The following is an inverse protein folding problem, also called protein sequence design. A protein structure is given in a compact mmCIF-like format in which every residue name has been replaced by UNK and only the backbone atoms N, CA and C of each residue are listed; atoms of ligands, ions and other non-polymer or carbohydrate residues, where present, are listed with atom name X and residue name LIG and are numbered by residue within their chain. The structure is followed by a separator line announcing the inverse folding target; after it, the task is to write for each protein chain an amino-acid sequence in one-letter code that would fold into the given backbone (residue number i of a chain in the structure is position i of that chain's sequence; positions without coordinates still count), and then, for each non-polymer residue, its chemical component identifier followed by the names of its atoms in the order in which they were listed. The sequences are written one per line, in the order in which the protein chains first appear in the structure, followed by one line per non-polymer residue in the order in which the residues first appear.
data_IF_198898921117
#
_entry.id   IF_198898921117
#
_cell.length_a   1.000
_cell.length_b   1.000
_cell.length_c   1.000
_cell.angle_alpha   90.00
_cell.angle_beta   90.00
_cell.angle_gamma   90.00
#
_symmetry.space_group_name_H-M   'P 1'
#
loop_
_entity.id
_entity.type
_entity.pdbx_description
1 polymer ?
#
# COMPACT_ATOMS: atom_id res chain seq x y z
N UNK A 1 -28.47 -31.89 6.15
CA UNK A 1 -27.93 -30.54 6.24
C UNK A 1 -27.67 -29.41 5.22
N UNK A 2 -29.59 -28.63 5.58
CA UNK A 2 -29.98 -27.85 4.08
C UNK A 2 -28.57 -26.97 3.89
N UNK A 3 -28.19 -27.16 2.69
CA UNK A 3 -27.22 -26.70 2.14
C UNK A 3 -27.78 -25.20 1.80
N UNK A 4 -27.79 -23.99 2.77
CA UNK A 4 -27.94 -22.41 3.13
C UNK A 4 -27.56 -21.67 1.41
N UNK A 5 -28.24 -22.00 0.40
CA UNK A 5 -28.06 -21.10 -1.19
C UNK A 5 -27.28 -19.44 -0.16
N UNK A 6 -26.35 -18.92 -0.49
CA UNK A 6 -25.90 -17.46 0.05
C UNK A 6 -26.27 -16.88 -1.61
N UNK A 7 -26.40 -15.51 -1.03
CA UNK A 7 -26.95 -14.72 -2.20
C UNK A 7 -25.62 -14.84 -3.03
N UNK A 8 -25.42 -14.03 -4.48
CA UNK A 8 -24.48 -13.76 -5.13
C UNK A 8 -23.81 -13.43 -4.60
N UNK A 9 -23.60 -12.17 -4.30
CA UNK A 9 -22.90 -11.27 -3.75
C UNK A 9 -21.94 -11.83 -2.91
N UNK A 10 -22.90 -12.58 -1.65
CA UNK A 10 -22.01 -12.97 -0.65
C UNK A 10 -21.04 -14.43 -0.82
N UNK A 11 -21.14 -14.74 -1.83
CA UNK A 11 -20.25 -16.56 -2.08
C UNK A 11 -19.42 -15.05 -2.79
N UNK A 12 -19.44 -14.60 -3.48
CA UNK A 12 -18.34 -13.45 -4.43
C UNK A 12 -17.28 -12.34 -3.39
N UNK A 13 -17.85 -11.82 -2.31
CA UNK A 13 -17.13 -11.36 -1.51
C UNK A 13 -16.49 -12.32 -0.84
N UNK A 14 -16.72 -13.54 -0.39
CA UNK A 14 -16.44 -14.92 0.19
C UNK A 14 -14.89 -15.15 -0.49
N UNK A 15 -15.35 -15.49 -1.71
CA UNK A 15 -14.20 -15.77 -2.33
C UNK A 15 -12.86 -15.18 -2.76
N UNK A 16 -13.34 -13.58 -3.05
CA UNK A 16 -12.98 -12.50 -2.71
C UNK A 16 -11.75 -12.28 -1.26
N UNK A 17 -12.26 -12.20 -0.21
CA UNK A 17 -11.78 -12.35 1.18
C UNK A 17 -10.96 -13.89 1.54
N UNK A 18 -11.11 -15.01 1.25
CA UNK A 18 -10.70 -16.12 1.13
C UNK A 18 -9.41 -16.18 0.05
N UNK A 19 -9.72 -15.55 -0.90
CA UNK A 19 -8.74 -15.16 -1.99
C UNK A 19 -7.37 -14.16 -1.52
N UNK A 20 -7.48 -12.74 -1.09
CA UNK A 20 -7.18 -12.10 -0.69
C UNK A 20 -5.84 -12.49 0.74
N UNK A 21 -6.11 -13.02 1.24
CA UNK A 21 -6.00 -13.94 2.59
C UNK A 21 -4.86 -14.97 2.01
N UNK A 22 -4.86 -15.66 1.09
CA UNK A 22 -4.23 -16.89 0.57
C UNK A 22 -3.17 -16.01 0.02
N UNK A 23 -3.45 -15.11 -0.86
CA UNK A 23 -2.49 -14.75 -1.52
C UNK A 23 -1.56 -13.80 -0.55
N UNK A 24 -1.91 -13.50 0.41
CA UNK A 24 -1.49 -12.64 1.26
C UNK A 24 -0.81 -13.97 2.21
N UNK A 25 -0.64 -14.86 2.62
CA UNK A 25 -0.09 -15.65 3.73
C UNK A 25 0.66 -16.76 2.83
N UNK A 26 0.31 -17.61 1.73
CA UNK A 26 0.92 -18.50 0.84
C UNK A 26 2.29 -17.29 -0.15
N UNK A 27 1.61 -16.88 -0.70
CA UNK A 27 1.75 -15.99 -2.00
C UNK A 27 1.21 -16.13 -3.17
N UNK A 28 1.02 -15.52 -3.70
CA UNK A 28 0.11 -15.53 -5.21
C UNK A 28 0.09 -17.01 -5.99
N UNK A 29 1.81 -17.04 -6.12
CA UNK A 29 2.16 -18.43 -6.95
C UNK A 29 2.44 -19.69 -6.23
N UNK A 30 2.01 -19.87 -5.07
CA UNK A 30 1.85 -20.84 -4.36
C UNK A 30 0.41 -21.25 -3.78
N UNK A 31 -0.63 -20.30 -4.12
CA UNK A 31 -2.19 -20.37 -4.09
C UNK A 31 -2.52 -21.24 -5.13
N UNK A 32 -3.65 -21.89 -4.98
CA UNK A 32 -3.80 -22.75 -6.24
C UNK A 32 -5.60 -22.41 -5.79
N UNK A 33 -6.35 -23.20 -7.07
CA UNK A 33 -7.96 -22.74 -7.12
C UNK A 33 -8.39 -23.97 -5.85
N UNK A 34 -7.49 -25.03 -5.60
CA UNK A 34 -7.97 -26.01 -5.19
C UNK A 34 -8.13 -25.54 -3.18
N UNK A 35 -7.21 -25.14 -3.28
CA UNK A 35 -6.74 -24.56 -1.56
C UNK A 35 -7.92 -23.35 -2.00
N UNK A 36 -8.51 -22.39 -2.53
CA UNK A 36 -9.37 -21.58 -2.17
C UNK A 36 -10.53 -22.48 -1.52
N UNK A 37 -10.95 -22.84 -2.65
CA UNK A 37 -12.27 -24.13 -2.83
C UNK A 37 -12.59 -24.91 -1.48
N UNK A 38 -11.09 -25.12 -1.01
CA UNK A 38 -11.06 -26.47 0.20
C UNK A 38 -11.46 -25.60 1.55
N UNK A 39 -11.11 -24.30 1.07
CA UNK A 39 -11.29 -23.57 2.53
C UNK A 39 -12.70 -22.73 2.85
N UNK A 40 -12.75 -22.81 1.34
CA UNK A 40 -14.39 -22.21 1.57
C UNK A 40 -15.26 -23.27 1.83
N UNK A 41 -14.99 -24.70 1.39
CA UNK A 41 -16.24 -26.08 1.46
C UNK A 41 -16.45 -26.11 0.54
N UNK A 42 -16.51 -25.39 -0.63
CA UNK A 42 -17.62 -25.63 -1.97
C UNK A 42 -16.32 -26.29 -2.74
N UNK A 43 -17.61 -26.68 -3.83
CA UNK A 43 -17.16 -27.60 -4.87
C UNK A 43 -16.29 -26.49 -6.56
N UNK A 44 -15.81 -27.47 -6.66
CA UNK A 44 -14.81 -26.50 -8.38
C UNK A 44 -15.53 -25.74 -9.37
N UNK A 45 -16.68 -26.45 -9.72
CA UNK A 45 -17.58 -26.00 -10.75
C UNK A 45 -17.95 -24.95 -9.89
N UNK A 46 -18.22 -24.18 -9.03
CA UNK A 46 -18.75 -23.42 -8.33
C UNK A 46 -17.51 -21.97 -8.22
N UNK A 47 -16.52 -22.29 -8.40
CA UNK A 47 -15.73 -21.36 -8.34
C UNK A 47 -15.56 -20.76 -10.09
N UNK A 48 -15.68 -21.57 -10.84
CA UNK A 48 -15.38 -21.05 -12.24
C UNK A 48 -17.10 -20.67 -12.64
N UNK A 49 -18.04 -20.70 -11.93
CA UNK A 49 -18.65 -19.78 -12.05
C UNK A 49 -19.25 -18.32 -11.36
N UNK A 50 -18.07 -17.67 -10.78
CA UNK A 50 -17.25 -16.41 -10.35
C UNK A 50 -16.47 -15.94 -11.07
N UNK A 51 -15.38 -16.96 -11.31
CA UNK A 51 -14.24 -16.73 -11.85
C UNK A 51 -13.80 -17.68 -13.04
N UNK A 52 -13.43 -16.90 -13.97
CA UNK A 52 -12.85 -17.80 -15.09
C UNK A 52 -11.42 -18.38 -14.66
N UNK A 53 -10.71 -17.89 -14.05
CA UNK A 53 -8.96 -18.38 -13.52
C UNK A 53 -8.81 -18.02 -12.09
N UNK A 54 -7.73 -18.40 -11.87
CA UNK A 54 -7.00 -17.67 -10.56
C UNK A 54 -6.55 -16.33 -10.88
N UNK A 55 -5.62 -15.76 -11.94
CA UNK A 55 -5.94 -14.51 -12.10
C UNK A 55 -6.91 -13.89 -12.19
N UNK A 56 -7.90 -14.12 -12.67
CA UNK A 56 -9.37 -13.09 -12.70
C UNK A 56 -9.77 -13.13 -11.26
N UNK A 57 -9.88 -13.79 -10.41
CA UNK A 57 -9.72 -13.89 -8.99
C UNK A 57 -8.77 -12.72 -8.47
N UNK A 58 -7.91 -12.76 -9.06
CA UNK A 58 -6.37 -11.77 -8.31
C UNK A 58 -6.81 -10.19 -8.82
N UNK A 59 -7.29 -10.11 -9.96
CA UNK A 59 -7.74 -8.90 -10.65
C UNK A 59 -8.88 -8.32 -10.35
N UNK A 60 -9.74 -9.28 -9.73
CA UNK A 60 -10.82 -8.95 -8.90
C UNK A 60 -10.67 -8.17 -7.41
N UNK A 61 -9.49 -9.62 -6.66
CA UNK A 61 -9.24 -8.52 -5.82
C UNK A 61 -8.43 -7.63 -5.26
N UNK A 62 -7.68 -6.90 -6.42
CA UNK A 62 -6.59 -5.96 -6.65
C UNK A 62 -7.89 -4.96 -7.23
N UNK A 63 -8.91 -4.70 -7.62
CA UNK A 63 -10.03 -4.28 -8.06
C UNK A 63 -11.05 -3.55 -6.71
N UNK A 64 -11.01 -4.62 -5.89
CA UNK A 64 -11.76 -4.43 -4.58
C UNK A 64 -10.65 -3.37 -3.71
N UNK A 65 -9.51 -3.76 -3.56
CA UNK A 65 -8.83 -3.11 -2.50
C UNK A 65 -8.53 -1.65 -3.49
N UNK A 66 -8.19 -1.63 -4.63
CA UNK A 66 -7.90 0.12 -4.93
C UNK A 66 -9.12 0.91 -4.88
N UNK A 67 -9.98 0.35 -5.06
CA UNK A 67 -11.60 0.64 -4.42
C UNK A 67 -11.31 1.08 -3.53
N UNK A 68 -11.15 0.40 -2.04
CA UNK A 68 -10.79 0.63 -0.87
C UNK A 68 -9.96 1.89 -0.35
N UNK A 69 -8.75 1.74 -1.03
CA UNK A 69 -8.31 2.61 -0.99
C UNK A 69 -8.49 4.04 -1.66
N UNK A 70 -9.27 4.21 -3.28
CA UNK A 70 -9.29 5.09 -3.00
C UNK A 70 -11.12 5.78 -1.63
N UNK A 71 -11.64 5.12 -1.55
CA UNK A 71 -12.67 5.52 -0.58
C UNK A 71 -11.94 5.99 1.00
N UNK A 72 -10.85 5.28 1.00
CA UNK A 72 -10.38 5.90 2.66
C UNK A 72 -9.78 7.42 2.39
N UNK A 73 -8.90 7.36 1.03
CA UNK A 73 -8.70 8.89 0.79
C UNK A 73 -9.71 10.03 0.34
N UNK A 74 -10.18 9.58 -0.48
CA UNK A 74 -11.71 10.65 -0.70
C UNK A 74 -12.00 11.48 0.34
N UNK A 75 -12.40 11.07 1.58
CA UNK A 75 -13.45 12.15 2.11
C UNK A 75 -11.44 13.08 3.04
N UNK A 76 -10.26 12.77 3.06
CA UNK A 76 -9.63 13.89 3.25
C UNK A 76 -9.34 14.60 2.45
N UNK A 77 -9.26 14.22 1.08
CA UNK A 77 -9.11 15.35 -0.35
C UNK A 77 -10.04 16.17 -0.53
N UNK A 78 -11.13 15.90 -0.30
CA UNK A 78 -12.20 16.13 -0.74
C UNK A 78 -12.70 17.46 0.96
N UNK A 79 -11.73 16.65 1.70
CA UNK A 79 -11.97 18.12 2.67
C UNK A 79 -11.76 19.58 2.46
N UNK A 80 -12.49 20.92 2.12
CA UNK A 80 -12.26 22.27 2.38
C UNK A 80 -11.28 22.54 3.60
N UNK A 81 -11.85 22.18 4.03
CA UNK A 81 -10.95 22.81 5.80
C UNK A 81 -9.75 22.33 6.17
N UNK A 82 -8.94 21.27 5.21
CA UNK A 82 -7.57 20.37 5.24
C UNK A 82 -7.14 21.29 4.09
N UNK A 83 -5.77 22.09 4.82
CA UNK A 83 -4.80 22.53 3.86
C UNK A 83 -3.93 21.36 2.96
N UNK A 84 -3.49 21.62 1.90
CA UNK A 84 -2.61 20.91 0.69
C UNK A 84 -1.24 20.28 2.29
N UNK A 85 -0.24 20.78 2.60
CA UNK A 85 0.29 20.42 3.36
C UNK A 85 -0.31 19.13 4.56
N UNK A 86 -1.05 19.47 4.96
CA UNK A 86 -2.15 18.41 5.76
C UNK A 86 -2.61 17.29 4.76
N UNK A 87 -3.11 17.34 4.06
CA UNK A 87 -3.68 16.01 3.35
C UNK A 87 -2.20 15.52 2.78
N UNK A 88 -1.12 16.41 2.35
CA UNK A 88 0.18 15.32 1.69
C UNK A 88 0.85 14.33 2.57
N UNK A 89 0.78 15.14 4.12
CA UNK A 89 1.34 14.40 5.09
C UNK A 89 0.51 13.25 5.27
N UNK A 90 -1.55 13.57 5.56
CA UNK A 90 -2.48 12.66 5.85
C UNK A 90 -2.39 11.52 4.50
N UNK A 91 -1.71 11.84 3.42
CA UNK A 91 -2.12 11.00 2.63
C UNK A 91 -1.12 9.96 2.60
N UNK A 92 0.37 10.32 2.48
CA UNK A 92 1.54 9.09 3.03
C UNK A 92 1.17 8.66 4.25
N UNK A 93 0.62 8.96 5.40
CA UNK A 93 0.35 8.53 6.78
C UNK A 93 -0.75 7.55 5.99
N UNK A 94 -1.58 7.78 5.44
CA UNK A 94 -2.88 6.50 5.41
C UNK A 94 -2.56 5.50 4.59
N UNK A 95 -1.76 5.72 3.78
CA UNK A 95 -1.04 5.18 2.35
C UNK A 95 0.19 4.07 2.86
N UNK A 96 0.29 4.68 4.08
CA UNK A 96 1.42 3.85 4.67
C UNK A 96 1.11 3.28 6.35
N UNK A 97 -0.32 3.74 6.51
CA UNK A 97 -1.19 3.43 7.61
C UNK A 97 -1.85 1.81 7.57
N UNK A 98 -1.18 1.13 7.31
CA UNK A 98 -0.99 -0.62 8.02
C UNK A 98 -0.65 -0.57 8.91
N UNK A 99 -0.70 0.75 9.57
CA UNK A 99 -0.01 1.24 10.98
C UNK A 99 -0.99 0.81 12.48
N UNK A 100 -0.70 0.01 13.20
CA UNK A 100 -0.45 0.08 14.73
C UNK A 100 -1.60 -0.66 15.25
N UNK A 101 -2.69 -1.11 14.92
CA UNK A 101 -3.56 -2.21 15.64
C UNK A 101 -2.96 -3.48 16.02
N UNK A 102 -2.23 -4.05 14.60
CA UNK A 102 -1.21 -5.13 15.02
C UNK A 102 -0.10 -4.94 14.43
N UNK A 103 1.60 -4.96 15.20
CA UNK A 103 2.76 -5.14 14.44
C UNK A 103 2.91 -6.28 14.10
N UNK A 104 2.36 -7.43 14.23
CA UNK A 104 2.61 -8.91 13.96
C UNK A 104 1.99 -8.97 12.78
N UNK A 105 1.07 -8.70 12.49
CA UNK A 105 -0.08 -8.61 11.25
C UNK A 105 0.69 -7.79 10.04
N UNK A 106 0.90 -6.21 10.36
CA UNK A 106 2.13 -5.37 8.82
C UNK A 106 3.54 -5.94 9.32
N UNK A 107 4.14 -7.20 10.14
CA UNK A 107 4.97 -7.58 9.84
C UNK A 107 4.86 -9.21 8.85
N UNK A 108 3.86 -9.65 9.17
CA UNK A 108 3.15 -11.04 8.35
C UNK A 108 2.62 -10.36 6.94
N UNK A 109 2.42 -9.28 6.59
CA UNK A 109 1.59 -8.93 5.47
C UNK A 109 2.87 -8.23 4.09
N UNK A 110 3.89 -7.86 5.38
CA UNK A 110 5.15 -6.78 4.87
C UNK A 110 6.05 -8.38 4.51
N UNK A 111 6.19 -8.97 4.83
CA UNK A 111 6.83 -10.77 4.62
C UNK A 111 6.07 -11.26 3.91
N UNK A 112 4.78 -11.47 3.17
CA UNK A 112 4.32 -11.65 1.74
C UNK A 112 4.37 -10.59 0.68
N UNK A 113 3.75 -9.41 0.72
CA UNK A 113 4.19 -8.92 0.08
C UNK A 113 5.60 -8.22 -0.69
N UNK A 114 6.02 -8.09 -0.10
CA UNK A 114 8.10 -7.93 -0.34
C UNK A 114 8.56 -9.50 -0.51
N UNK A 115 8.22 -10.83 -0.59
CA UNK A 115 8.62 -11.95 -0.73
C UNK A 115 8.72 -12.03 -2.19
N UNK A 116 9.98 -12.58 -2.50
CA UNK A 116 10.25 -12.52 -4.14
C UNK A 116 8.66 -13.79 -4.82
N UNK A 117 8.29 -14.14 -4.27
CA UNK A 117 7.45 -15.25 -4.66
C UNK A 117 5.95 -14.58 -4.79
N UNK A 118 6.27 -13.22 -4.26
CA UNK A 118 4.97 -11.94 -4.71
C UNK A 118 5.19 -10.42 -5.32
N UNK A 119 6.53 -10.65 -6.28
CA UNK A 119 6.32 -9.87 -7.46
C UNK A 119 5.97 -9.48 -8.14
N UNK A 120 4.91 -10.72 -8.66
CA UNK A 120 3.73 -10.69 -9.36
C UNK A 120 2.65 -10.02 -8.95
N UNK A 121 2.22 -10.19 -7.63
CA UNK A 121 0.75 -9.33 -6.86
C UNK A 121 1.74 -7.95 -6.51
N UNK A 122 2.70 -8.09 -6.04
CA UNK A 122 3.25 -6.38 -6.08
C UNK A 122 2.87 -5.35 -7.07
N UNK A 123 3.88 -5.99 -8.25
CA UNK A 123 3.95 -5.38 -9.54
C UNK A 123 2.04 -4.99 -10.25
N UNK A 124 1.15 -6.11 -10.33
CA UNK A 124 0.02 -5.84 -10.40
C UNK A 124 -0.97 -4.78 -9.33
N UNK A 125 -0.59 -4.76 -8.35
CA UNK A 125 -1.41 -3.63 -7.45
C UNK A 125 -0.64 -2.43 -7.39
N UNK A 126 0.72 -2.20 -8.11
CA UNK A 126 1.26 -1.29 -8.16
C UNK A 126 1.03 -0.56 -9.84
N UNK A 127 0.51 -1.42 -10.82
CA UNK A 127 -0.13 -0.94 -12.02
C UNK A 127 -1.67 -0.52 -12.16
N UNK A 128 -2.05 -1.36 -11.13
CA UNK A 128 -3.63 -0.83 -10.59
C UNK A 128 -3.68 0.29 -9.84
N UNK A 129 -3.17 0.83 -9.01
CA UNK A 129 -3.09 1.34 -7.81
C UNK A 129 -2.85 2.88 -8.57
N UNK A 130 -1.77 3.09 -9.32
CA UNK A 130 -0.90 4.44 -10.00
C UNK A 130 -2.16 5.11 -10.29
N UNK A 131 -3.02 4.67 -11.37
CA UNK A 131 -3.82 5.45 -12.39
C UNK A 131 -5.18 6.12 -11.35
N UNK A 132 -5.25 5.69 -10.31
CA UNK A 132 -6.09 5.82 -9.44
C UNK A 132 -5.69 6.92 -8.22
N UNK A 133 -4.42 6.64 -7.87
CA UNK A 133 -3.81 7.52 -6.83
C UNK A 133 -3.15 8.64 -7.55
N UNK A 134 -2.31 8.39 -8.02
CA UNK A 134 -1.30 9.26 -9.04
C UNK A 134 -2.59 11.09 -9.23
N UNK A 135 -3.53 10.61 -9.89
CA UNK A 135 -4.67 11.94 -9.93
C UNK A 135 -4.96 12.61 -8.56
N UNK A 136 -5.47 11.49 -7.26
CA UNK A 136 -5.20 11.69 -6.08
C UNK A 136 -4.60 12.93 -5.79
N UNK A 137 -3.10 12.62 -5.79
CA UNK A 137 -2.49 13.44 -5.59
C UNK A 137 -2.09 14.98 -6.16
N UNK A 138 -2.07 14.98 -7.91
CA UNK A 138 -1.94 15.76 -8.14
C UNK A 138 -3.17 17.03 -8.03
N UNK A 139 -4.19 16.43 -7.62
CA UNK A 139 -4.93 17.23 -7.15
C UNK A 139 -4.53 17.80 -5.58
N UNK A 140 -4.00 17.48 -4.79
CA UNK A 140 -3.31 18.12 -3.50
C UNK A 140 -2.66 18.80 -3.85
N UNK A 141 -1.33 18.32 -4.93
CA UNK A 141 -0.55 19.43 -5.55
C UNK A 141 -0.90 20.97 -5.79
N UNK A 142 -1.89 20.33 -6.93
CA UNK A 142 -2.80 22.09 -7.51
C UNK A 142 -3.20 22.36 -6.22
N UNK A 143 -3.88 22.49 -5.26
CA UNK A 143 -4.47 22.81 -3.79
C UNK A 143 -2.70 23.82 -3.45
N UNK A 144 -1.86 22.69 -3.28
CA UNK A 144 -0.91 23.42 -2.51
C UNK A 144 -0.06 24.80 -3.36
N UNK A 145 -0.13 24.55 -4.40
CA UNK A 145 0.12 25.93 -5.77
C UNK A 145 -1.10 26.76 -5.32
N UNK A 146 -2.25 26.91 -5.56
CA UNK A 146 -3.37 27.79 -4.85
C UNK A 146 -3.07 28.65 -3.82
N UNK A 147 -2.14 27.49 -2.67
CA UNK A 147 -2.71 28.02 -0.99
C UNK A 147 -1.25 28.72 -0.99
N UNK A 148 -0.13 28.81 -2.25
CA UNK A 148 1.44 29.50 -2.05
C UNK A 148 2.11 28.10 -1.64
N UNK A 149 1.97 27.90 -1.06
CA UNK A 149 2.98 26.52 -0.48
C UNK A 149 3.59 25.58 -0.98
N UNK A 150 3.43 25.16 -2.35
CA UNK A 150 4.11 24.23 -3.35
C UNK A 150 4.54 25.51 -4.52
N UNK A 151 5.89 25.10 -5.34
CA UNK A 151 6.06 25.87 -6.64
C UNK A 151 6.41 24.55 -7.72
N UNK A 152 5.60 24.40 -8.49
CA UNK A 152 5.54 22.87 -9.16
C UNK A 152 5.13 23.54 -10.84
N UNK A 153 6.18 22.88 -11.98
CA UNK A 153 5.30 23.74 -13.42
C UNK A 153 4.66 22.20 -13.98
N UNK A 154 4.80 21.28 -13.25
CA UNK A 154 4.29 19.67 -13.86
C UNK A 154 3.52 18.51 -12.70
N UNK A 155 2.25 19.27 -12.28
CA UNK A 155 2.16 18.57 -11.41
C UNK A 155 1.39 17.38 -11.20
N UNK A 156 1.18 17.05 -12.51
CA UNK A 156 1.12 15.74 -12.77
C UNK A 156 2.04 14.28 -12.64
N UNK A 157 3.16 14.99 -13.55
CA UNK A 157 4.31 14.46 -13.46
C UNK A 157 5.16 14.34 -12.31
N UNK A 158 4.66 15.37 -11.13
CA UNK A 158 5.67 15.19 -9.98
C UNK A 158 4.79 14.77 -8.78
N UNK A 159 3.31 14.37 -9.32
CA UNK A 159 2.41 13.44 -8.09
C UNK A 159 2.79 12.01 -8.46
N UNK A 160 3.54 11.45 -9.70
CA UNK A 160 3.93 10.29 -10.53
C UNK A 160 5.31 10.01 -9.50
N UNK A 161 6.24 11.34 -9.54
CA UNK A 161 7.45 11.35 -8.97
C UNK A 161 7.88 11.66 -7.55
N UNK A 162 6.29 11.96 -6.76
CA UNK A 162 6.37 11.66 -5.54
C UNK A 162 6.18 10.35 -4.87
N UNK A 163 5.00 9.96 -5.82
CA UNK A 163 4.75 8.29 -5.45
C UNK A 163 5.90 7.47 -5.87
N UNK A 164 6.63 7.44 -6.79
CA UNK A 164 7.26 6.59 -6.89
C UNK A 164 8.86 6.99 -5.77
N UNK A 165 9.16 8.15 -5.53
CA UNK A 165 10.04 8.50 -4.13
C UNK A 165 9.06 7.77 -2.97
N UNK A 166 8.20 7.85 -2.67
CA UNK A 166 7.47 7.17 -1.11
C UNK A 166 7.77 6.00 -1.79
N UNK A 167 7.27 5.28 -2.57
CA UNK A 167 7.21 3.50 -2.45
C UNK A 167 9.34 2.78 -2.43
N UNK A 168 9.78 3.67 -2.72
CA UNK A 168 11.29 3.75 -2.86
C UNK A 168 11.36 3.46 -1.55
N UNK A 169 10.74 4.35 -0.45
CA UNK A 169 11.05 3.92 1.29
C UNK A 169 10.48 2.12 1.87
N UNK A 170 9.39 2.20 1.22
CA UNK A 170 8.59 0.81 1.53
C UNK A 170 9.64 -0.66 1.52
N UNK A 171 10.78 -0.57 0.09
CA UNK A 171 11.24 -1.94 0.13
C UNK A 171 12.75 -1.95 1.44
N UNK A 172 13.29 -0.42 1.60
CA UNK A 172 14.12 -1.04 2.54
C UNK A 172 13.88 -0.73 4.12
N UNK A 173 12.96 -0.54 4.16
CA UNK A 173 12.57 -0.88 5.71
C UNK A 173 11.62 -2.06 5.80
N UNK A 174 10.73 -2.56 4.74
CA UNK A 174 10.67 -4.10 4.64
C UNK A 174 11.99 -5.09 4.88
N UNK A 175 13.34 -4.88 4.25
CA UNK A 175 14.09 -5.80 4.41
C UNK A 175 14.76 -5.64 5.60
N UNK A 176 14.86 -4.29 6.61
CA UNK A 176 15.43 -4.43 7.92
C UNK A 176 14.58 -4.87 8.58
N UNK A 177 12.73 -4.75 8.82
CA UNK A 177 12.31 -5.76 9.60
C UNK A 177 12.43 -7.03 9.39
N UNK A 178 12.01 -7.36 8.45
CA UNK A 178 12.02 -8.95 8.04
C UNK A 178 13.34 -9.58 8.12
N UNK A 179 14.30 -9.15 7.45
CA UNK A 179 15.56 -9.96 7.22
C UNK A 179 16.89 -9.36 8.30
N UNK A 180 16.53 -8.19 9.13
CA UNK A 180 17.52 -8.07 10.55
C UNK A 180 18.70 -6.72 9.68
N UNK A 181 19.56 -6.49 10.09
CA UNK A 181 20.88 -5.40 9.57
C UNK A 181 21.56 -6.35 8.54
N UNK A 182 22.13 -6.13 7.64
CA UNK A 182 23.34 -6.54 7.00
C UNK A 182 24.03 -6.90 8.00
N UNK A 183 24.92 -7.74 7.26
CA UNK A 183 26.14 -9.03 8.41
C UNK A 183 27.12 -7.90 8.39
N UNK A 184 27.41 -8.26 9.77
CA UNK A 184 28.82 -7.08 10.61
C UNK A 184 28.16 -5.44 11.03
N UNK A 185 26.86 -4.86 10.86
CA UNK A 185 26.50 -3.98 10.53
C UNK A 185 25.16 -4.25 12.18
N UNK A 186 25.21 -3.74 13.42
CA UNK A 186 24.33 -3.39 14.25
C UNK A 186 22.82 -2.73 13.98
N UNK A 187 22.11 -3.11 14.75
CA UNK A 187 20.72 -2.55 14.73
C UNK A 187 20.73 -1.17 14.65
N UNK A 188 21.48 -0.49 15.50
CA UNK A 188 21.25 0.82 15.32
C UNK A 188 22.24 1.44 14.50
N UNK A 189 23.71 1.13 13.98
CA UNK A 189 23.88 1.69 12.37
C UNK A 189 22.79 1.77 11.51
N UNK A 190 22.21 0.26 11.45
CA UNK A 190 21.08 0.30 10.19
C UNK A 190 19.95 0.97 10.31
N UNK A 191 19.60 1.05 11.72
CA UNK A 191 18.46 2.45 12.07
C UNK A 191 18.70 3.47 11.22
N UNK A 192 20.46 3.99 12.15
CA UNK A 192 20.78 5.74 11.90
C UNK A 192 20.49 6.03 9.72
N UNK A 193 21.04 4.63 9.34
CA UNK A 193 21.36 5.01 7.96
C UNK A 193 19.63 4.43 7.13
N UNK A 194 18.73 4.23 7.66
CA UNK A 194 17.54 4.03 7.02
C UNK A 194 16.89 5.61 7.61
N UNK A 195 17.12 5.79 9.01
CA UNK A 195 16.60 7.63 9.23
C UNK A 195 17.27 8.62 8.31
N UNK A 196 18.61 8.39 7.87
CA UNK A 196 18.96 8.91 6.90
C UNK A 196 18.47 8.80 5.55
N UNK A 197 17.96 7.59 5.10
CA UNK A 197 17.59 7.57 3.66
C UNK A 197 16.35 8.23 3.97
N UNK A 198 15.53 8.04 4.85
CA UNK A 198 13.88 8.71 4.78
C UNK A 198 14.05 10.20 4.38
N UNK A 199 14.90 10.65 5.48
CA UNK A 199 15.22 12.00 5.28
C UNK A 199 15.39 12.76 4.14
N UNK A 200 16.66 11.89 3.24
CA UNK A 200 16.67 12.38 1.91
C UNK A 200 15.53 12.25 1.15
N UNK A 201 14.72 11.29 1.29
CA UNK A 201 13.65 11.07 0.21
C UNK A 201 12.38 12.12 0.98
N UNK A 202 12.31 12.59 1.82
CA UNK A 202 11.28 13.50 2.33
C UNK A 202 12.21 14.99 1.65
N UNK A 203 13.49 15.08 1.86
CA UNK A 203 14.31 16.18 1.14
C UNK A 203 13.98 16.41 -0.45
N UNK A 204 13.83 15.35 -0.92
CA UNK A 204 13.59 14.97 -2.27
C UNK A 204 12.19 15.51 -2.52
N UNK A 205 11.37 15.18 -2.05
CA UNK A 205 9.82 15.12 -2.54
C UNK A 205 9.41 17.04 -2.14
N UNK A 206 10.05 17.38 -1.01
CA UNK A 206 10.25 18.75 -0.99
C UNK A 206 10.89 20.01 -2.10
N UNK A 207 11.67 19.00 -2.60
CA UNK A 207 12.34 19.98 -3.60
C UNK A 207 11.54 19.76 -5.11
N UNK A 208 10.81 18.74 -5.23
CA UNK A 208 10.29 17.79 -6.41
C UNK A 208 8.82 19.20 -6.34
N UNK A 209 8.08 19.53 -4.70
CA UNK A 209 6.97 20.06 -4.74
C UNK A 209 7.29 21.82 -4.44
N UNK A 210 8.73 21.98 -4.40
CA UNK A 210 9.32 23.32 -4.20
C UNK A 210 8.48 23.87 -3.07
N UNK A 211 8.64 23.09 -1.88
CA UNK A 211 8.14 22.99 -1.01
C UNK A 211 9.12 23.40 0.30
N UNK A 212 8.55 24.24 1.15
CA UNK A 212 9.74 24.73 2.27
C UNK A 212 10.56 23.64 3.08
N UNK A 213 11.62 23.74 3.21
CA UNK A 213 12.30 22.68 4.30
C UNK A 213 12.00 22.48 5.72
N UNK A 214 11.78 20.91 5.47
CA UNK A 214 11.19 20.62 6.77
C UNK A 214 9.69 20.41 6.88
N UNK A 215 9.31 20.81 5.64
CA UNK A 215 7.45 20.82 5.66
C UNK A 215 6.83 19.73 5.71
N UNK A 216 7.25 18.72 5.06
CA UNK A 216 7.09 17.32 4.44
C UNK A 216 7.40 16.14 5.77
N UNK A 217 6.80 15.41 6.31
CA UNK A 217 7.34 13.91 6.72
C UNK A 217 6.29 12.72 6.43
N UNK A 218 7.37 11.81 5.80
CA UNK A 218 6.39 10.59 5.35
C UNK A 218 6.32 9.80 7.20
N UNK A 219 7.47 9.72 7.32
CA UNK A 219 7.66 8.73 9.26
C UNK A 219 8.06 9.77 9.62
N UNK A 220 7.71 9.97 11.00
CA UNK A 220 8.42 10.33 11.92
C UNK A 220 9.68 9.43 12.50
N UNK A 221 10.70 10.46 13.31
CA UNK A 221 11.91 8.75 13.33
C UNK A 221 11.81 8.15 14.50
N UNK A 222 10.69 8.82 15.58
CA UNK A 222 10.48 7.95 16.77
C UNK A 222 9.45 6.95 16.02
N UNK A 223 8.52 7.22 15.10
CA UNK A 223 7.69 6.23 14.77
C UNK A 223 8.43 4.69 13.98
N UNK A 224 8.80 5.46 13.41
CA UNK A 224 10.33 4.14 12.67
C UNK A 224 10.74 3.55 13.64
N UNK A 225 11.92 3.68 14.53
CA UNK A 225 11.98 2.93 15.54
C UNK A 225 11.21 2.58 16.30
N UNK A 226 9.88 2.42 16.53
CA UNK A 226 8.91 2.52 17.46
C UNK A 226 8.77 0.73 16.81
N UNK A 227 8.94 0.68 15.34
CA UNK A 227 8.96 -1.00 14.62
C UNK A 227 9.91 -2.17 15.01
N UNK A 228 10.80 -1.69 15.25
CA UNK A 228 12.43 -2.20 15.71
C UNK A 228 12.65 -2.77 17.35
N UNK A 229 11.67 -1.82 18.02
CA UNK A 229 11.72 -2.09 19.40
C UNK A 229 10.58 -3.17 19.92
#
# INVERSE_FOLDING_TARGET
MARTVKEYDERYTEFLDVGQRLFYQKGYAQTSVQDIIGEIGVAKGLFYYYFSSKPDLLDAVIERMTTQILASLQPMIDDPACDAPTKMDQFFQRTQSWKLANREFLIDIMGVIYSDDNVLLRTKILEATMPIVVPQLARIIRQGMDEGVYDVAYPEESAEIVMELGQGLALPIANLLLKGPPEGVDLEEALQALERRVLAYERSIERVLGAADGSFCIVPPALLRAWFV
#
